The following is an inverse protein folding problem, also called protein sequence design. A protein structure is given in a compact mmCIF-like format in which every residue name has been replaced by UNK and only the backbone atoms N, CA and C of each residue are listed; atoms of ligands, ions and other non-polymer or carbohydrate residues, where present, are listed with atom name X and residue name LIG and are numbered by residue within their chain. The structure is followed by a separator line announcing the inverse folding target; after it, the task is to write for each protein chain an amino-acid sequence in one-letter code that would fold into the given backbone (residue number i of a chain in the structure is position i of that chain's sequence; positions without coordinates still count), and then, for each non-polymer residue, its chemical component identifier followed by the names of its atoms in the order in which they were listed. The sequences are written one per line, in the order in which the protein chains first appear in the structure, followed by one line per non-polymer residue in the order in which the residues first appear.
data_IF_407897745445
#
_entry.id   IF_407897745445
#
_cell.length_a   1.000
_cell.length_b   1.000
_cell.length_c   1.000
_cell.angle_alpha   90.00
_cell.angle_beta   90.00
_cell.angle_gamma   90.00
#
_symmetry.space_group_name_H-M   'P 1'
#
loop_
_entity.id
_entity.type
_entity.pdbx_description
1 polymer ?
#
# COMPACT_ATOMS: atom_id res chain seq x y z
N UNK A 1 -11.53 4.93 0.01
CA UNK A 1 -12.55 4.65 -1.14
C UNK A 1 -12.43 3.55 -1.27
N UNK A 2 -13.52 2.65 -1.69
CA UNK A 2 -13.12 1.01 -2.30
C UNK A 2 -13.38 1.14 -3.88
N UNK A 3 -12.63 1.28 -4.51
CA UNK A 3 -12.50 1.20 -5.82
C UNK A 3 -12.53 -0.11 -6.93
N UNK A 4 -13.45 -0.23 -7.64
CA UNK A 4 -13.80 -1.43 -8.46
C UNK A 4 -12.81 -1.28 -9.60
N UNK A 5 -12.16 -2.20 -10.00
CA UNK A 5 -10.83 -2.51 -10.83
C UNK A 5 -10.89 -3.53 -11.84
N UNK A 6 -11.59 -3.21 -12.83
CA UNK A 6 -11.61 -4.17 -14.45
C UNK A 6 -10.16 -4.41 -14.73
N UNK A 7 -10.21 -5.91 -15.15
CA UNK A 7 -8.70 -6.46 -15.94
C UNK A 7 -8.15 -4.97 -16.79
N UNK A 8 -6.60 -4.66 -15.93
CA UNK A 8 -5.87 -3.60 -16.66
C UNK A 8 -6.20 -2.58 -15.87
N UNK A 9 -7.01 -2.08 -15.42
CA UNK A 9 -6.98 -0.88 -14.76
C UNK A 9 -6.47 -0.96 -13.17
N UNK A 10 -6.16 0.61 -12.98
CA UNK A 10 -4.84 0.90 -12.02
C UNK A 10 -5.74 1.75 -10.95
N UNK A 11 -5.35 1.92 -10.06
CA UNK A 11 -6.05 2.75 -8.70
C UNK A 11 -4.79 3.49 -8.23
N UNK A 12 -4.28 4.51 -7.84
CA UNK A 12 -3.23 5.64 -7.02
C UNK A 12 -3.56 6.24 -6.06
N UNK A 13 -3.54 6.09 -4.82
CA UNK A 13 -3.73 7.51 -4.08
C UNK A 13 -2.62 7.44 -3.02
N UNK A 14 -2.41 8.88 -2.49
CA UNK A 14 -1.36 9.12 -1.62
C UNK A 14 -1.94 9.44 -0.44
N UNK A 15 -1.47 8.30 0.58
CA UNK A 15 -1.50 8.55 1.87
C UNK A 15 -0.02 9.27 2.84
N UNK A 16 -0.36 9.29 4.47
CA UNK A 16 0.77 9.56 4.62
C UNK A 16 0.68 8.45 6.48
N UNK A 17 1.87 8.69 6.60
CA UNK A 17 1.63 8.05 8.06
C UNK A 17 3.36 8.75 9.11
N UNK A 18 2.92 9.38 10.54
CA UNK A 18 3.92 9.40 11.27
C UNK A 18 4.59 8.75 11.80
N UNK A 19 6.13 8.65 12.03
CA UNK A 19 6.39 7.66 12.55
C UNK A 19 7.46 8.15 13.70
N UNK A 20 7.80 8.30 14.96
CA UNK A 20 8.62 8.72 15.67
C UNK A 20 10.20 8.87 15.58
N UNK A 21 10.79 7.69 14.80
CA UNK A 21 11.71 7.31 14.24
C UNK A 21 12.60 8.12 12.94
N UNK A 22 13.48 8.12 12.69
CA UNK A 22 13.69 8.85 11.68
C UNK A 22 14.24 7.77 10.36
N UNK A 23 13.80 5.77 10.68
CA UNK A 23 13.62 4.60 9.09
C UNK A 23 12.79 4.05 10.34
N UNK A 24 11.63 3.59 9.62
CA UNK A 24 10.88 2.43 10.04
C UNK A 24 10.27 2.08 8.37
N UNK A 25 9.59 1.05 8.58
CA UNK A 25 9.33 0.30 8.06
C UNK A 25 7.27 0.09 7.72
N UNK A 26 7.12 -0.37 6.82
CA UNK A 26 5.60 -0.85 6.55
C UNK A 26 5.30 -1.91 5.61
N UNK A 27 4.07 -2.30 6.05
CA UNK A 27 3.56 -3.58 5.10
C UNK A 27 2.55 -3.98 5.52
N UNK A 28 1.59 -4.62 4.70
CA UNK A 28 0.31 -5.18 5.26
C UNK A 28 -0.39 -5.52 3.92
N UNK A 29 -1.58 -5.52 3.77
CA UNK A 29 -2.21 -6.52 2.99
C UNK A 29 -3.86 -5.28 2.67
N UNK A 30 -3.97 -5.59 1.59
CA UNK A 30 -5.68 -5.02 1.30
C UNK A 30 -6.55 -6.71 1.40
N UNK A 31 -7.87 -6.45 1.57
CA UNK A 31 -8.95 -7.44 1.79
C UNK A 31 -9.60 -7.00 0.21
N UNK A 32 -9.69 -7.79 -0.50
CA UNK A 32 -10.21 -7.65 -2.29
C UNK A 32 -11.29 -8.28 -2.06
N UNK A 33 -12.51 -8.07 -2.89
CA UNK A 33 -13.72 -9.19 -3.04
C UNK A 33 -13.76 -8.94 -5.05
N UNK A 34 -14.10 -10.46 -5.19
CA UNK A 34 -13.68 -10.61 -6.87
C UNK A 34 -15.21 -10.36 -6.95
N UNK A 35 -15.21 -10.55 -8.68
CA UNK A 35 -16.62 -10.26 -9.23
C UNK A 35 -17.36 -11.87 -8.49
N UNK A 36 -16.94 -12.88 -8.36
CA UNK A 36 -17.88 -13.84 -7.84
C UNK A 36 -18.20 -13.80 -6.65
N UNK A 37 -17.50 -12.82 -5.53
CA UNK A 37 -18.21 -12.87 -4.33
C UNK A 37 -17.35 -13.40 -3.46
N UNK A 38 -15.91 -13.90 -4.20
CA UNK A 38 -14.80 -14.11 -3.13
C UNK A 38 -13.59 -13.33 -2.74
N UNK A 39 -13.80 -13.50 -1.25
CA UNK A 39 -12.37 -12.40 -0.62
C UNK A 39 -10.98 -13.04 -0.69
N UNK A 40 -10.03 -12.53 -1.15
CA UNK A 40 -8.89 -12.25 -1.45
C UNK A 40 -7.83 -11.42 -0.80
N UNK A 41 -6.99 -11.88 -0.33
CA UNK A 41 -5.81 -10.48 0.45
C UNK A 41 -4.98 -10.56 -0.97
N UNK A 42 -4.52 -9.18 -1.04
CA UNK A 42 -3.75 -8.22 -2.01
C UNK A 42 -2.49 -7.89 -0.56
N UNK A 43 -1.27 -8.40 -0.90
CA UNK A 43 -0.10 -8.52 0.08
C UNK A 43 0.95 -6.96 -0.69
N UNK A 44 0.89 -6.39 0.33
CA UNK A 44 1.70 -5.47 0.63
C UNK A 44 3.04 -5.60 0.72
N UNK A 45 4.21 -5.83 0.12
CA UNK A 45 5.78 -6.35 0.73
C UNK A 45 5.91 -5.33 1.51
N UNK A 46 6.74 -5.54 2.34
CA UNK A 46 7.62 -4.67 3.11
C UNK A 46 8.52 -3.51 2.49
N UNK A 47 8.13 -2.67 2.58
CA UNK A 47 8.75 -1.28 2.18
C UNK A 47 9.79 -0.88 3.29
N UNK A 48 10.54 0.60 3.01
CA UNK A 48 11.52 1.58 4.39
C UNK A 48 10.78 2.46 4.11
N UNK A 49 9.79 3.07 5.17
CA UNK A 49 9.75 4.31 5.14
C UNK A 49 11.61 5.55 5.69
N UNK A 50 12.71 5.78 5.10
CA UNK A 50 13.21 7.09 5.34
C UNK A 50 13.69 8.16 5.00
N UNK A 51 13.54 9.15 6.42
CA UNK A 51 13.31 10.57 5.93
C UNK A 51 15.29 10.55 4.52
N UNK A 52 14.77 10.98 3.81
CA UNK A 52 16.07 11.30 2.38
C UNK A 52 17.23 11.92 3.13
N UNK A 53 18.27 11.40 3.48
CA UNK A 53 19.46 11.89 3.78
C UNK A 53 20.39 12.00 2.44
N UNK A 54 20.06 13.25 1.77
CA UNK A 54 20.89 13.62 0.91
C UNK A 54 21.94 13.67 1.39
N UNK A 55 23.14 12.65 0.88
CA UNK A 55 24.45 12.35 0.84
C UNK A 55 24.79 13.36 -0.21
N UNK A 56 25.42 14.82 -0.21
CA UNK A 56 25.84 15.43 -1.32
C UNK A 56 27.35 15.09 -1.50
#
# INVERSE_FOLDING_TARGET
KKPYLKPGETFTYTSGALIETAVGVMQGKYIMLSDTGENFDALIPQFTLSIPRTLH
#
